data_IF_093435036012
#
_entry.id   IF_093435036012
#
_cell.length_a   1.000
_cell.length_b   1.000
_cell.length_c   1.000
_cell.angle_alpha   90.00
_cell.angle_beta   90.00
_cell.angle_gamma   90.00
#
_symmetry.space_group_name_H-M   'P 1'
#
loop_
_entity.id
_entity.type
_entity.pdbx_description
1 polymer ?
#
# COMPACT_ATOMS: atom_id res chain seq x y z
N UNK A 1 -23.71 50.98 54.56
CA UNK A 1 -22.59 52.15 55.37
C UNK A 1 -20.84 51.88 54.60
N UNK A 2 -20.41 52.43 53.83
CA UNK A 2 -19.42 53.37 53.53
C UNK A 2 -18.19 53.07 54.33
N UNK A 3 -16.88 52.43 53.51
CA UNK A 3 -16.19 53.85 52.71
C UNK A 3 -14.84 52.35 51.83
N UNK A 4 -15.13 53.20 50.58
CA UNK A 4 -13.77 53.21 49.55
C UNK A 4 -12.74 53.74 50.67
N UNK A 5 -11.48 52.51 49.96
CA UNK A 5 -9.89 53.16 48.87
C UNK A 5 -9.44 52.43 48.64
N UNK A 6 -9.04 52.42 47.09
CA UNK A 6 -8.30 53.64 46.71
C UNK A 6 -6.89 53.17 46.30
N UNK A 7 -6.09 52.34 45.89
CA UNK A 7 -5.13 52.54 45.07
C UNK A 7 -4.29 52.64 43.91
N UNK A 8 -4.46 52.82 42.84
CA UNK A 8 -4.04 52.49 42.10
C UNK A 8 -2.33 52.48 41.66
N UNK A 9 -1.32 51.94 41.29
CA UNK A 9 -0.42 52.48 40.67
C UNK A 9 0.25 51.66 39.34
N UNK A 10 0.09 52.42 37.95
CA UNK A 10 0.27 51.88 37.31
C UNK A 10 1.78 52.51 36.76
N UNK A 11 2.45 51.22 36.09
CA UNK A 11 4.13 51.76 35.85
C UNK A 11 3.87 51.08 34.41
N UNK A 12 3.95 52.44 33.24
CA UNK A 12 4.31 52.40 32.02
C UNK A 12 5.79 52.30 31.32
N UNK A 13 6.13 51.76 30.90
CA UNK A 13 7.54 51.90 30.71
C UNK A 13 8.06 51.65 29.36
N UNK A 14 7.96 51.87 28.14
CA UNK A 14 8.13 52.43 26.81
C UNK A 14 9.03 52.03 26.05
N UNK A 15 9.45 51.36 25.24
CA UNK A 15 10.68 51.24 24.27
C UNK A 15 12.06 51.39 24.12
N UNK A 16 12.84 50.56 23.46
CA UNK A 16 14.20 51.17 22.96
C UNK A 16 14.48 49.59 22.08
N UNK A 17 14.04 49.89 20.78
CA UNK A 17 15.25 49.09 20.02
C UNK A 17 15.33 49.85 18.79
N UNK A 18 17.02 50.44 18.51
CA UNK A 18 17.29 49.32 17.93
C UNK A 18 19.12 48.96 17.97
N UNK A 19 19.70 48.05 17.91
CA UNK A 19 20.96 47.94 17.38
C UNK A 19 21.12 46.81 16.47
N UNK A 20 21.23 46.34 15.19
CA UNK A 20 21.91 45.34 14.74
C UNK A 20 23.30 44.51 15.01
N UNK A 21 23.01 43.40 15.44
CA UNK A 21 24.27 42.13 14.94
C UNK A 21 24.06 41.32 14.02
N UNK A 22 24.60 41.14 12.85
CA UNK A 22 24.48 40.54 12.12
C UNK A 22 25.71 39.20 12.86
N UNK A 23 25.08 38.44 12.82
CA UNK A 23 25.81 36.90 13.65
C UNK A 23 25.90 35.77 12.22
N UNK A 24 26.33 36.18 11.40
CA UNK A 24 26.48 34.78 10.40
C UNK A 24 26.58 33.64 10.83
N UNK A 25 26.13 32.91 11.47
CA UNK A 25 26.75 31.70 12.06
C UNK A 25 26.19 30.42 10.98
N UNK A 26 26.61 30.07 9.95
CA UNK A 26 26.72 29.02 9.23
C UNK A 26 25.85 27.72 9.38
N UNK A 27 25.06 27.18 8.30
CA UNK A 27 24.79 25.32 7.95
C UNK A 27 24.56 25.05 8.95
N UNK A 28 23.60 25.02 9.70
CA UNK A 28 23.12 23.25 9.99
C UNK A 28 21.45 23.86 9.68
N UNK A 29 21.56 24.00 8.11
CA UNK A 29 20.62 23.09 7.47
C UNK A 29 20.66 21.39 7.91
N UNK A 30 20.44 20.70 8.24
CA UNK A 30 20.40 19.18 8.44
C UNK A 30 19.78 19.04 7.08
N UNK A 31 20.70 18.79 5.97
CA UNK A 31 20.05 17.89 4.83
C UNK A 31 19.14 16.72 4.90
N UNK A 32 17.73 16.52 5.78
CA UNK A 32 17.01 15.70 6.26
C UNK A 32 18.05 14.41 5.25
N UNK A 33 18.63 13.64 5.92
CA UNK A 33 19.34 12.69 5.62
C UNK A 33 18.08 11.63 4.50
N UNK A 34 18.69 11.56 3.44
CA UNK A 34 17.98 10.78 2.10
C UNK A 34 17.39 9.41 3.11
N UNK A 35 16.34 9.66 3.69
CA UNK A 35 15.46 7.90 3.96
C UNK A 35 15.25 7.58 2.67
N UNK A 36 16.23 6.45 2.48
CA UNK A 36 15.85 5.93 1.33
C UNK A 36 14.58 5.70 0.78
N UNK A 37 14.03 6.52 0.30
CA UNK A 37 12.30 6.48 -0.51
C UNK A 37 11.79 5.61 -1.00
N UNK A 38 11.02 4.44 0.09
CA UNK A 38 10.30 3.00 -0.26
C UNK A 38 9.82 3.93 -1.39
N UNK A 39 9.54 2.53 -2.31
CA UNK A 39 8.64 2.58 -3.75
C UNK A 39 7.92 0.99 -3.75
N UNK A 40 6.61 1.21 -4.33
CA UNK A 40 6.42 0.25 -4.69
C UNK A 40 6.24 0.17 -6.46
N UNK A 41 6.72 -0.86 -7.13
CA UNK A 41 6.47 -1.09 -8.46
C UNK A 41 5.43 -2.02 -9.46
N UNK A 42 4.99 -2.00 -10.09
CA UNK A 42 4.34 -3.19 -11.41
C UNK A 42 4.23 -3.32 -12.35
N UNK A 43 4.10 -4.40 -13.25
CA UNK A 43 4.44 -4.15 -14.41
C UNK A 43 3.39 -3.41 -15.16
N UNK A 44 3.00 -2.01 -16.02
CA UNK A 44 1.93 -1.28 -16.63
C UNK A 44 0.72 -2.12 -17.50
N UNK A 45 1.75 -3.02 -18.39
CA UNK A 45 1.26 -4.17 -19.32
C UNK A 45 0.52 -5.49 -18.52
N UNK A 46 0.30 -5.19 -17.80
CA UNK A 46 -0.49 -6.56 -16.71
C UNK A 46 -1.84 -6.35 -17.51
N UNK A 47 -2.09 -8.10 -17.52
CA UNK A 47 -3.57 -8.15 -17.87
C UNK A 47 -4.79 -8.22 -16.68
N UNK A 48 -5.42 -8.09 -16.35
CA UNK A 48 -6.93 -7.76 -15.51
C UNK A 48 -7.51 -8.89 -15.86
N UNK A 49 -7.76 -9.16 -17.18
CA UNK A 49 -8.38 -10.81 -17.35
C UNK A 49 -7.40 -12.11 -16.63
N UNK A 50 -6.65 -11.80 -16.83
CA UNK A 50 -5.03 -13.05 -16.13
C UNK A 50 -4.68 -12.56 -14.22
N UNK A 51 -5.05 -11.78 -13.64
CA UNK A 51 -5.13 -11.17 -12.81
C UNK A 51 -4.12 -10.73 -12.27
N UNK A 52 -3.68 -10.14 -13.18
CA UNK A 52 -2.12 -9.07 -12.85
C UNK A 52 -1.20 -9.45 -13.84
N UNK A 53 -1.20 -10.36 -14.72
CA UNK A 53 0.42 -11.53 -15.12
C UNK A 53 0.42 -10.14 -16.00
N UNK A 54 2.09 -9.61 -16.44
CA UNK A 54 2.27 -9.43 -17.47
C UNK A 54 3.42 -10.18 -18.21
N UNK A 55 2.95 -10.09 -19.39
CA UNK A 55 3.52 -11.18 -20.61
C UNK A 55 4.74 -11.00 -21.07
N UNK A 56 4.91 -9.54 -20.95
CA UNK A 56 6.07 -8.43 -21.66
C UNK A 56 7.07 -8.11 -20.77
N UNK A 57 6.75 -7.71 -19.02
CA UNK A 57 7.12 -7.11 -18.36
C UNK A 57 7.96 -5.85 -18.60
N UNK A 58 7.38 -5.28 -20.02
CA UNK A 58 7.99 -3.88 -21.05
C UNK A 58 8.18 -2.83 -20.11
N UNK A 59 7.03 -2.27 -19.48
CA UNK A 59 6.88 -1.20 -18.89
C UNK A 59 6.40 -1.27 -17.40
N UNK A 60 7.08 -0.47 -16.51
CA UNK A 60 6.98 -0.48 -14.64
C UNK A 60 6.27 0.98 -14.41
N UNK A 61 5.38 0.83 -13.22
CA UNK A 61 4.84 1.69 -12.96
C UNK A 61 5.25 1.82 -11.75
N UNK A 62 5.95 3.29 -11.34
CA UNK A 62 6.45 3.05 -10.03
C UNK A 62 6.36 4.42 -9.20
N UNK A 63 5.69 3.95 -7.70
CA UNK A 63 5.07 4.71 -6.95
C UNK A 63 5.83 4.71 -5.86
N UNK A 64 5.97 6.53 -5.17
CA UNK A 64 6.65 6.34 -3.70
C UNK A 64 5.47 6.37 -2.93
N UNK A 65 5.82 5.57 -1.80
CA UNK A 65 5.18 5.35 -0.76
C UNK A 65 4.82 6.83 -0.10
N UNK A 66 5.31 8.21 -0.48
CA UNK A 66 4.78 9.82 -0.31
C UNK A 66 3.62 9.69 -0.93
N UNK A 67 3.53 9.33 -1.77
CA UNK A 67 2.12 10.11 -3.10
C UNK A 67 1.06 9.54 -2.01
N UNK A 68 0.62 8.01 -1.08
CA UNK A 68 -0.39 7.86 -0.86
C UNK A 68 -0.79 8.76 -0.09
N UNK A 69 -0.17 9.58 1.03
CA UNK A 69 -0.63 10.30 2.01
C UNK A 69 -1.30 11.53 1.26
N UNK A 70 -1.45 11.68 0.07
CA UNK A 70 -1.92 12.49 -0.93
C UNK A 70 -3.81 12.17 -1.03
N UNK A 71 -4.07 11.04 -0.98
CA UNK A 71 -4.84 10.42 -2.05
C UNK A 71 -6.14 9.79 -0.73
N UNK A 72 -7.05 9.57 -1.71
CA UNK A 72 -7.84 9.06 -0.90
C UNK A 72 -8.12 7.49 -0.98
N UNK A 73 -8.68 6.50 -0.13
CA UNK A 73 -9.36 5.50 -0.26
C UNK A 73 -10.72 5.28 -1.10
N UNK A 74 -11.16 4.63 -1.73
CA UNK A 74 -12.41 4.35 -2.66
C UNK A 74 -12.12 2.84 -2.57
N UNK A 75 -13.81 2.62 -2.44
CA UNK A 75 -13.83 0.98 -2.82
C UNK A 75 -13.59 0.72 -3.83
N UNK A 76 -13.46 -0.47 -4.33
CA UNK A 76 -13.09 -1.35 -5.88
C UNK A 76 -14.99 -1.12 -6.52
N UNK A 77 -14.79 -0.30 -7.21
CA UNK A 77 -16.11 -0.17 -8.32
C UNK A 77 -15.90 -1.46 -9.09
N UNK A 78 -17.10 -2.01 -9.39
CA UNK A 78 -16.69 -3.41 -10.62
C UNK A 78 -17.93 -2.83 -11.53
N UNK A 79 -17.18 -3.47 -12.70
CA UNK A 79 -18.18 -2.67 -13.99
C UNK A 79 -19.51 -3.65 -14.09
N UNK A 80 -20.10 -5.37 -13.06
CA UNK A 80 -20.84 -5.35 -13.17
C UNK A 80 -21.40 -5.40 -11.44
N UNK A 81 -22.28 -4.82 -10.77
CA UNK A 81 -22.90 -4.11 -9.38
C UNK A 81 -22.47 -5.56 -8.62
N UNK A 82 -22.05 -7.00 -9.00
CA UNK A 82 -22.22 -8.17 -7.98
C UNK A 82 -20.83 -8.31 -7.59
N UNK A 83 -19.35 -8.22 -8.25
CA UNK A 83 -17.95 -7.79 -7.66
C UNK A 83 -17.31 -6.71 -7.26
N UNK A 84 -17.49 -6.34 -5.88
CA UNK A 84 -17.12 -5.27 -4.67
C UNK A 84 -15.70 -5.84 -4.89
N UNK A 85 -14.69 -6.00 -5.69
CA UNK A 85 -13.70 -6.69 -5.38
C UNK A 85 -12.94 -6.84 -6.46
N UNK A 86 -11.07 -6.85 -6.48
CA UNK A 86 -10.07 -7.12 -7.44
C UNK A 86 -9.38 -8.42 -7.23
N UNK A 87 -9.73 -9.97 -7.44
CA UNK A 87 -8.44 -10.91 -7.41
C UNK A 87 -7.45 -10.61 -7.94
N UNK A 88 -6.45 -10.77 -7.41
CA UNK A 88 -5.12 -10.80 -7.89
C UNK A 88 -3.90 -12.02 -7.66
N UNK A 89 -3.28 -12.30 -8.69
CA UNK A 89 -2.49 -13.32 -8.36
C UNK A 89 -1.32 -12.76 -7.58
N UNK A 90 -1.22 -11.91 -7.15
CA UNK A 90 0.05 -11.79 -6.07
C UNK A 90 -0.18 -12.57 -4.72
N UNK A 91 0.89 -13.22 -4.48
CA UNK A 91 0.97 -14.54 -3.58
C UNK A 91 1.78 -13.69 -2.51
N UNK A 92 0.81 -13.98 -1.16
CA UNK A 92 1.42 -14.18 0.44
C UNK A 92 1.79 -15.27 0.81
N UNK A 93 2.77 -15.52 1.55
CA UNK A 93 3.37 -16.67 2.10
C UNK A 93 2.27 -17.35 3.16
N UNK A 94 1.70 -18.45 3.24
CA UNK A 94 1.41 -19.32 4.40
C UNK A 94 1.54 -18.71 5.75
N UNK A 95 2.92 -18.58 6.18
CA UNK A 95 3.52 -17.96 7.23
C UNK A 95 3.29 -16.55 7.35
N UNK A 96 3.03 -15.45 6.83
CA UNK A 96 2.73 -13.94 7.05
C UNK A 96 1.15 -14.12 7.22
N UNK A 97 0.07 -15.40 6.29
CA UNK A 97 -1.18 -15.35 7.02
C UNK A 97 -1.40 -15.63 8.28
N UNK A 98 -0.68 -16.56 8.59
CA UNK A 98 -0.77 -16.99 10.54
C UNK A 98 -0.47 -15.78 10.87
N UNK A 99 0.87 -15.16 10.98
CA UNK A 99 1.58 -14.48 11.60
C UNK A 99 0.20 -12.96 11.65
N UNK A 100 -0.58 -13.04 10.07
CA UNK A 100 -1.49 -11.78 10.33
C UNK A 100 -2.88 -12.52 11.18
N UNK A 101 -3.49 -13.22 11.51
CA UNK A 101 -4.03 -14.00 12.01
C UNK A 101 -3.91 -13.89 12.98
N UNK A 102 -2.99 -14.51 13.60
CA UNK A 102 -2.23 -14.48 15.08
C UNK A 102 -2.12 -12.88 15.47
N UNK A 103 -2.34 -11.75 14.63
CA UNK A 103 -2.15 -10.46 15.39
C UNK A 103 -0.96 -9.62 15.20
N UNK A 104 0.35 -10.50 14.84
CA UNK A 104 1.33 -10.08 15.09
C UNK A 104 1.94 -8.60 14.01
N UNK A 105 0.66 -8.09 13.88
CA UNK A 105 0.89 -7.05 13.24
C UNK A 105 0.14 -5.95 13.41
N UNK A 106 0.27 -5.06 14.33
CA UNK A 106 -0.65 -3.79 14.80
C UNK A 106 -1.03 -2.68 13.55
N UNK A 107 -0.17 -3.11 12.43
CA UNK A 107 -1.13 -1.88 11.27
C UNK A 107 -2.22 -2.77 10.30
N UNK A 108 -2.01 -3.96 10.55
CA UNK A 108 -3.60 -5.12 10.33
C UNK A 108 -4.64 -4.72 11.53
N UNK A 109 -5.82 -4.50 10.90
CA UNK A 109 -7.32 -5.30 11.71
C UNK A 109 -8.24 -6.08 10.89
N UNK A 110 -8.49 -7.07 11.67
CA UNK A 110 -8.70 -7.93 11.16
C UNK A 110 -10.83 -7.90 11.49
N UNK A 111 -11.66 -7.58 11.13
CA UNK A 111 -13.00 -7.63 11.03
C UNK A 111 -13.71 -9.13 10.99
N UNK A 112 -14.53 -9.24 11.18
CA UNK A 112 -15.42 -10.75 11.24
C UNK A 112 -15.87 -11.71 10.40
N UNK A 113 -15.93 -11.06 9.20
CA UNK A 113 -15.68 -11.59 7.82
C UNK A 113 -14.88 -12.16 7.43
N UNK A 114 -13.27 -11.62 7.78
CA UNK A 114 -12.34 -12.24 7.34
C UNK A 114 -11.77 -11.31 6.31
N UNK A 115 -11.90 -10.04 6.51
CA UNK A 115 -11.89 -8.69 5.61
C UNK A 115 -10.70 -8.11 6.87
N UNK A 116 -9.47 -8.22 5.88
CA UNK A 116 -8.32 -7.18 6.70
C UNK A 116 -8.32 -6.10 6.42
N UNK A 117 -7.94 -5.03 7.04
CA UNK A 117 -7.60 -3.35 6.91
C UNK A 117 -6.25 -2.90 7.74
N UNK A 118 -5.49 -2.61 6.18
CA UNK A 118 -4.23 -2.09 6.35
C UNK A 118 -4.41 -0.96 6.53
N UNK A 119 -3.47 0.33 7.22
CA UNK A 119 -3.61 1.40 7.76
C UNK A 119 -1.81 1.78 8.08
N UNK A 120 -1.15 2.71 7.69
CA UNK A 120 0.01 2.93 8.02
C UNK A 120 0.62 3.97 6.91
N UNK A 121 1.14 5.04 7.60
CA UNK A 121 1.89 5.90 7.09
C UNK A 121 0.87 6.62 5.44
N UNK A 122 0.00 6.92 5.66
CA UNK A 122 -1.08 7.23 4.58
C UNK A 122 -1.79 5.86 3.53
N UNK A 123 -1.23 5.36 3.42
CA UNK A 123 -1.84 3.62 3.32
C UNK A 123 -2.65 3.51 3.90
N UNK A 124 -3.87 3.14 2.88
CA UNK A 124 -5.37 2.28 3.42
C UNK A 124 -5.66 1.76 2.68
N UNK A 125 -5.95 0.39 3.11
CA UNK A 125 -6.88 -0.42 1.79
C UNK A 125 -7.30 -1.65 2.58
N UNK A 126 -8.47 -2.38 2.00
CA UNK A 126 -9.05 -3.68 2.51
C UNK A 126 -8.54 -4.70 1.94
N UNK A 127 -8.35 -5.85 1.96
CA UNK A 127 -8.39 -7.05 1.72
C UNK A 127 -8.48 -8.45 2.25
N UNK A 128 -8.71 -9.18 1.42
CA UNK A 128 -8.56 -10.64 2.30
C UNK A 128 -7.94 -11.78 1.35
N UNK A 129 -7.83 -12.65 2.26
CA UNK A 129 -7.08 -14.06 1.76
C UNK A 129 -7.53 -15.15 1.66
N UNK A 130 -7.02 -15.66 0.03
CA UNK A 130 -7.82 -16.57 -0.48
C UNK A 130 -6.99 -17.92 -1.00
N UNK A 131 -7.43 -19.08 -1.20
CA UNK A 131 -6.49 -20.05 -1.84
C UNK A 131 -7.12 -19.70 -3.37
N UNK A 132 -5.65 -20.28 -3.81
CA UNK A 132 -5.81 -20.11 -5.37
C UNK A 132 -7.12 -20.99 -6.04
N UNK A 133 -8.02 -20.52 -6.88
CA UNK A 133 -8.56 -21.51 -7.45
C UNK A 133 -8.46 -21.74 -8.48
N UNK A 134 -9.83 -22.45 -9.19
CA UNK A 134 -9.38 -23.17 -10.73
C UNK A 134 -9.38 -22.61 -12.04
N UNK A 135 -9.71 -20.58 -11.70
CA UNK A 135 -9.07 -19.68 -12.40
C UNK A 135 -8.04 -19.46 -12.47
N UNK A 136 -7.11 -19.35 -11.27
CA UNK A 136 -5.79 -19.05 -11.42
C UNK A 136 -5.27 -20.64 -12.20
N UNK A 137 -5.52 -21.52 -11.98
CA UNK A 137 -5.05 -22.99 -12.32
C UNK A 137 -5.00 -22.58 -14.03
N UNK A 138 -6.07 -22.30 -14.31
CA UNK A 138 -6.49 -22.32 -15.88
C UNK A 138 -5.39 -21.37 -16.42
N UNK A 139 -4.95 -20.14 -16.06
CA UNK A 139 -4.53 -19.00 -16.56
C UNK A 139 -2.91 -20.05 -16.73
N UNK A 140 -2.17 -20.73 -15.31
CA UNK A 140 -1.38 -21.33 -15.30
C UNK A 140 -1.02 -22.43 -16.63
N UNK A 141 -2.21 -23.15 -16.49
CA UNK A 141 -2.09 -24.02 -17.77
C UNK A 141 -2.33 -23.81 -19.15
N UNK A 142 -2.92 -22.62 -19.38
CA UNK A 142 -2.50 -21.83 -20.17
C UNK A 142 -1.10 -21.13 -20.86
N UNK A 143 -0.07 -20.60 -19.60
CA UNK A 143 1.08 -20.00 -20.17
C UNK A 143 1.87 -21.37 -20.01
N UNK A 144 2.04 -22.67 -19.22
CA UNK A 144 3.28 -23.38 -18.78
C UNK A 144 2.76 -24.60 -19.75
N UNK A 145 2.68 -24.27 -21.32
CA UNK A 145 2.71 -25.17 -22.62
C UNK A 145 3.94 -25.65 -22.81
N UNK A 146 4.36 -26.94 -23.74
CA UNK A 146 5.20 -27.04 -24.45
C UNK A 146 6.53 -27.27 -23.59
N UNK A 147 7.45 -25.94 -23.75
CA UNK A 147 9.01 -25.98 -23.31
C UNK A 147 8.71 -26.09 -21.75
N UNK A 148 7.83 -25.22 -21.35
CA UNK A 148 7.37 -24.63 -19.91
C UNK A 148 6.88 -25.41 -19.17
N UNK A 149 6.61 -26.64 -19.57
CA UNK A 149 5.03 -27.47 -19.32
C UNK A 149 5.89 -28.09 -17.74
N UNK A 150 7.00 -28.21 -17.71
CA UNK A 150 7.99 -28.94 -16.35
C UNK A 150 7.39 -27.80 -14.77
N UNK A 151 7.43 -26.42 -14.89
CA UNK A 151 7.06 -25.65 -14.67
C UNK A 151 6.19 -25.36 -13.80
N UNK A 152 4.67 -26.14 -14.37
CA UNK A 152 3.08 -25.80 -13.97
C UNK A 152 2.79 -25.91 -12.57
N UNK A 153 3.50 -27.53 -12.31
CA UNK A 153 3.07 -28.03 -11.06
C UNK A 153 3.94 -27.10 -9.95
N UNK A 154 5.45 -27.58 -9.95
CA UNK A 154 6.13 -26.41 -9.20
C UNK A 154 5.35 -24.82 -8.78
N UNK A 155 5.16 -24.45 -10.06
CA UNK A 155 4.08 -22.92 -9.68
C UNK A 155 2.92 -23.33 -8.87
N UNK A 156 1.92 -23.94 -9.81
CA UNK A 156 0.53 -24.34 -9.10
C UNK A 156 0.93 -24.67 -7.44
N UNK A 157 1.72 -25.62 -7.41
CA UNK A 157 1.61 -26.22 -5.60
C UNK A 157 1.92 -25.05 -4.90
N UNK A 158 3.10 -23.87 -5.54
CA UNK A 158 3.33 -22.79 -4.64
C UNK A 158 2.01 -22.14 -4.22
N UNK A 159 1.05 -21.70 -5.47
CA UNK A 159 0.24 -21.29 -4.83
C UNK A 159 -1.45 -21.78 -4.47
N UNK A 160 -1.28 -22.95 -4.40
CA UNK A 160 -1.77 -24.05 -2.99
C UNK A 160 -1.20 -24.07 -2.05
N UNK A 161 -0.16 -24.13 -1.75
CA UNK A 161 0.46 -23.94 -0.94
C UNK A 161 0.42 -22.71 0.08
N UNK A 162 0.41 -21.29 -0.15
CA UNK A 162 0.11 -20.14 -0.13
C UNK A 162 -1.36 -19.38 -0.36
N UNK A 163 -1.41 -17.98 -0.14
CA UNK A 163 -2.39 -17.34 -0.73
C UNK A 163 -2.34 -16.18 -1.39
N UNK A 164 -3.74 -16.31 -2.08
CA UNK A 164 -3.72 -14.53 -3.21
C UNK A 164 -4.58 -14.03 -2.35
N UNK A 165 -3.99 -12.77 -2.84
CA UNK A 165 -4.56 -11.28 -2.03
C UNK A 165 -6.19 -10.82 -3.30
N UNK A 166 -6.91 -10.43 -2.64
CA UNK A 166 -8.13 -10.00 -3.24
C UNK A 166 -8.58 -8.63 -2.42
N UNK A 167 -8.45 -7.86 -3.02
CA UNK A 167 -8.58 -6.14 -3.04
C UNK A 167 -10.46 -5.35 -2.97
N UNK A 168 -10.55 -5.37 -1.49
CA UNK A 168 -11.98 -4.38 -1.50
C UNK A 168 -11.52 -3.19 -1.45
N UNK A 169 -10.99 -2.69 -1.03
CA UNK A 169 -10.99 -1.01 -1.49
C UNK A 169 -9.13 -0.43 -1.45
N UNK A 170 -9.23 0.57 -2.07
CA UNK A 170 -7.49 0.57 -2.26
C UNK A 170 -7.62 2.21 -2.25
N UNK A 171 -6.03 3.08 -2.24
CA UNK A 171 -5.96 4.31 -2.24
C UNK A 171 -6.04 4.36 -4.20
N UNK A 172 -6.70 5.61 -4.31
CA UNK A 172 -6.74 6.43 -5.80
C UNK A 172 -6.04 7.01 -6.02
N UNK A 173 -4.64 6.34 -6.19
CA UNK A 173 -3.05 7.43 -6.80
C UNK A 173 -3.04 7.60 -8.45
N UNK A 174 -3.73 6.41 -9.07
CA UNK A 174 -2.87 7.20 -10.73
C UNK A 174 -4.39 8.11 -11.05
N UNK A 175 -5.54 7.70 -10.94
CA UNK A 175 -6.49 8.66 -11.49
C UNK A 175 -7.12 9.41 -10.11
N UNK A 176 -6.98 10.06 -9.20
CA UNK A 176 -7.34 10.65 -8.26
C UNK A 176 -8.64 11.29 -7.97
N UNK A 177 -8.90 11.83 -9.65
CA UNK A 177 -10.34 12.50 -10.15
C UNK A 177 -11.47 11.55 -10.33
N UNK A 178 -10.94 10.28 -9.92
CA UNK A 178 -12.02 9.67 -10.73
C UNK A 178 -12.72 8.57 -9.13
N UNK A 179 -13.54 8.68 -8.35
CA UNK A 179 -14.18 8.23 -7.50
C UNK A 179 -14.20 6.63 -7.18
N UNK A 180 -13.03 5.76 -8.44
CA UNK A 180 -13.43 4.87 -8.40
C UNK A 180 -12.38 3.98 -8.30
N UNK A 181 -11.81 3.04 -7.64
CA UNK A 181 -10.66 2.09 -8.22
C UNK A 181 -10.71 1.01 -9.25
N UNK A 182 -9.46 1.17 -10.07
CA UNK A 182 -9.78 0.29 -10.80
C UNK A 182 -8.54 -1.22 -10.42
N UNK A 183 -8.42 -1.76 -11.42
CA UNK A 183 -7.77 -2.51 -11.19
C UNK A 183 -6.00 -2.59 -11.38
N UNK A 184 -5.74 -1.40 -11.99
CA UNK A 184 -3.94 -0.69 -11.65
C UNK A 184 -3.50 -0.38 -10.02
N UNK A 185 -4.89 0.04 -9.31
CA UNK A 185 -4.69 0.42 -7.80
C UNK A 185 -4.53 -0.36 -6.84
N UNK A 186 -5.68 -1.68 -7.15
CA UNK A 186 -5.74 -3.18 -6.48
C UNK A 186 -4.24 -3.84 -6.65
N UNK A 187 -3.96 -4.37 -7.73
CA UNK A 187 -2.86 -4.62 -8.00
C UNK A 187 -1.84 -4.11 -7.33
N UNK A 188 -1.69 -2.89 -7.14
CA UNK A 188 -0.75 -2.09 -6.89
C UNK A 188 -0.33 -2.48 -5.14
N UNK A 189 -1.82 -2.78 -4.63
CA UNK A 189 -2.18 -2.57 -2.99
C UNK A 189 -1.44 -3.57 -2.53
N UNK A 190 -1.63 -4.59 -3.69
CA UNK A 190 -1.72 -6.26 -3.84
C UNK A 190 -0.28 -6.53 -3.45
N UNK A 191 0.31 -5.91 -4.32
CA UNK A 191 2.02 -5.91 -4.31
C UNK A 191 2.80 -5.23 -3.52
N UNK A 192 2.41 -4.59 -2.68
CA UNK A 192 2.31 -3.75 -1.15
C UNK A 192 2.55 -4.82 -0.26
N UNK A 193 1.79 -5.55 -0.04
CA UNK A 193 1.63 -6.47 1.19
C UNK A 193 2.56 -7.96 0.49
N UNK A 194 2.31 -8.54 -0.78
CA UNK A 194 3.30 -9.53 -1.34
C UNK A 194 4.11 -10.10 -1.54
N UNK A 195 4.54 -11.31 -0.78
CA UNK A 195 5.65 -12.02 -0.64
C UNK A 195 7.25 -11.05 -1.87
N UNK A 196 8.37 -11.25 -1.17
CA UNK A 196 9.67 -10.20 -2.53
C UNK A 196 9.41 -11.31 -3.59
N UNK A 197 9.78 -12.38 -3.79
CA UNK A 197 9.24 -13.41 -4.68
C UNK A 197 8.22 -13.82 -5.14
N UNK A 198 7.88 -13.29 -6.91
CA UNK A 198 6.21 -14.00 -7.11
C UNK A 198 6.77 -14.77 -8.19
N UNK A 199 6.21 -16.17 -7.55
CA UNK A 199 6.70 -17.25 -8.87
C UNK A 199 5.74 -17.19 -10.19
N UNK A 200 4.74 -16.32 -10.26
CA UNK A 200 3.82 -16.26 -11.37
C UNK A 200 4.78 -15.28 -12.28
N UNK A 201 5.35 -16.12 -13.88
CA UNK A 201 5.42 -15.21 -14.62
C UNK A 201 5.33 -14.18 -15.57
N UNK A 202 4.94 -13.18 -14.41
CA UNK A 202 4.73 -11.57 -15.15
C UNK A 202 3.79 -11.16 -13.90
N UNK A 203 3.96 -11.31 -12.80
CA UNK A 203 3.71 -10.63 -11.59
C UNK A 203 5.15 -9.73 -10.90
N UNK A 204 4.77 -8.56 -10.61
CA UNK A 204 5.99 -7.77 -10.15
C UNK A 204 6.16 -8.42 -8.90
N UNK A 205 7.28 -8.24 -8.35
CA UNK A 205 7.90 -8.70 -7.01
C UNK A 205 7.28 -7.78 -5.60
N UNK A 206 7.06 -8.78 -4.97
CA UNK A 206 6.03 -7.75 -3.26
C UNK A 206 7.01 -6.70 -3.00
N UNK A 207 6.55 -6.01 -2.54
CA UNK A 207 6.84 -5.09 -1.11
C UNK A 207 7.45 -5.30 -0.09
N UNK A 208 6.71 -6.34 0.38
CA UNK A 208 7.01 -7.05 1.92
C UNK A 208 6.72 -6.00 2.95
N UNK A 209 5.61 -4.87 3.05
CA UNK A 209 5.46 -3.96 3.83
C UNK A 209 5.54 -4.44 5.13
N UNK A 210 5.06 -5.60 5.39
CA UNK A 210 5.02 -6.21 6.55
C UNK A 210 6.18 -6.43 7.36
N UNK A 211 6.57 -5.65 8.07
CA UNK A 211 7.66 -5.46 9.29
C UNK A 211 7.36 -5.96 10.68
N UNK A 212 7.56 -7.29 11.31
CA UNK A 212 7.65 -7.27 12.50
C UNK A 212 8.08 -6.41 13.59
N UNK A 213 7.36 -5.70 14.66
CA UNK A 213 7.46 -4.64 15.29
C UNK A 213 9.17 -4.63 15.82
#
# INVERSE_FOLDING_TARGET
>A
MKQLNNRLWIAVLIFFVPFFLCAETDSAQTWGMNRDEEFVSIYDDFDDGSYGRSEYRSVFRTVKMSAFARTKTHPVASPAWEETSHLTAVVLSSEREEEIRQGAYSLILREMDGVYYYSRDGVNFSFTLEKAGEEIRAVLEGYYQGRNADWLEPVWNHYQENYIIRIHSAENIFEPWREVIQYREAILMATLLGDRDQWLWGIHDGSDILKLP
#
